data_IF_895775468295
#
_entry.id   IF_895775468295
#
_cell.length_a   1.000
_cell.length_b   1.000
_cell.length_c   1.000
_cell.angle_alpha   90.00
_cell.angle_beta   90.00
_cell.angle_gamma   90.00
#
_symmetry.space_group_name_H-M   'P 1'
#
loop_
_entity.id
_entity.type
_entity.pdbx_description
1 polymer ?
#
# COMPACT_ATOMS: atom_id res chain seq x y z
N UNK A 1 17.89 22.44 11.14
CA UNK A 1 17.95 24.02 11.90
C UNK A 1 16.49 24.22 12.89
N UNK A 2 17.31 24.54 14.15
CA UNK A 2 16.70 24.88 15.01
C UNK A 2 15.24 26.13 14.87
N UNK A 3 14.33 25.34 15.12
CA UNK A 3 12.71 26.32 15.06
C UNK A 3 13.17 27.44 16.63
N UNK A 4 12.44 28.68 15.67
CA UNK A 4 12.56 29.63 16.85
C UNK A 4 11.40 29.54 18.04
N UNK A 5 11.31 30.40 19.27
CA UNK A 5 10.82 30.02 20.41
C UNK A 5 9.26 30.41 19.96
N UNK A 6 9.12 31.68 19.11
CA UNK A 6 7.70 31.85 18.78
C UNK A 6 6.84 30.64 17.62
N UNK A 7 7.81 30.35 17.02
CA UNK A 7 7.56 28.98 15.86
C UNK A 7 6.98 27.84 16.44
N UNK A 8 7.40 27.75 17.58
CA UNK A 8 7.33 26.66 18.82
C UNK A 8 6.13 26.38 19.01
N UNK A 9 5.80 27.79 19.71
CA UNK A 9 4.66 28.18 20.22
C UNK A 9 3.89 27.88 19.46
N UNK A 10 3.39 28.56 18.40
CA UNK A 10 2.44 28.34 17.02
C UNK A 10 2.15 26.98 17.10
N UNK A 11 3.44 26.11 16.66
CA UNK A 11 3.02 24.71 16.34
C UNK A 11 2.34 24.23 17.87
N UNK A 12 2.72 24.07 18.82
CA UNK A 12 2.25 24.05 20.11
C UNK A 12 0.42 24.24 20.23
N UNK A 13 0.08 25.26 19.93
CA UNK A 13 -1.25 26.29 19.88
C UNK A 13 -1.84 25.32 18.50
N UNK A 14 -1.16 25.19 17.36
CA UNK A 14 -2.18 24.93 16.04
C UNK A 14 -2.56 23.38 16.72
N UNK A 15 -1.33 22.49 17.06
CA UNK A 15 -1.64 20.95 17.43
C UNK A 15 -2.58 21.19 18.78
N UNK A 16 -2.54 22.26 19.49
CA UNK A 16 -3.98 22.13 20.74
C UNK A 16 -5.10 22.19 19.81
N UNK A 17 -5.55 23.03 19.18
CA UNK A 17 -6.67 23.55 18.20
C UNK A 17 -7.15 22.38 17.50
N UNK A 18 -6.04 21.66 16.45
CA UNK A 18 -6.49 21.30 15.44
C UNK A 18 -6.36 19.72 15.77
N UNK A 19 -5.77 19.10 16.52
CA UNK A 19 -5.47 17.56 17.37
C UNK A 19 -4.41 17.20 15.62
N UNK A 20 -3.67 18.11 15.21
CA UNK A 20 -3.30 17.75 14.36
C UNK A 20 -1.45 17.19 15.25
N UNK A 21 -0.94 16.16 14.00
CA UNK A 21 0.22 15.71 14.74
C UNK A 21 1.37 17.10 14.12
N UNK A 22 2.92 16.64 15.07
CA UNK A 22 3.56 18.19 14.85
C UNK A 22 3.97 18.27 13.67
N UNK A 23 4.17 17.13 12.71
CA UNK A 23 4.79 17.22 11.01
C UNK A 23 3.49 18.01 10.47
N UNK A 24 2.58 17.81 10.86
CA UNK A 24 0.91 18.25 9.84
C UNK A 24 1.35 20.03 10.32
N UNK A 25 1.13 20.22 11.79
CA UNK A 25 1.08 20.76 12.14
C UNK A 25 2.18 22.25 11.81
N UNK A 26 4.00 21.53 11.16
CA UNK A 26 4.42 21.93 10.81
C UNK A 26 4.32 21.83 9.17
N UNK A 27 3.82 21.56 8.82
CA UNK A 27 3.47 21.54 7.04
C UNK A 27 2.66 22.65 7.01
N UNK A 28 1.85 22.37 7.58
CA UNK A 28 0.02 23.88 7.15
C UNK A 28 1.06 25.33 7.78
N UNK A 29 1.75 25.43 8.77
CA UNK A 29 2.44 26.58 9.42
C UNK A 29 3.67 26.69 8.20
N UNK A 30 4.13 26.28 7.68
CA UNK A 30 5.47 26.27 6.96
C UNK A 30 4.49 26.79 5.57
N UNK A 31 3.78 26.47 5.03
CA UNK A 31 2.50 26.76 3.69
C UNK A 31 1.70 27.93 3.81
N UNK A 32 1.81 28.48 5.50
CA UNK A 32 1.26 29.71 5.47
C UNK A 32 2.11 31.07 5.96
N UNK A 33 3.12 30.76 5.70
CA UNK A 33 4.54 31.50 6.23
C UNK A 33 4.71 31.71 7.15
N UNK A 34 3.78 30.89 8.45
CA UNK A 34 3.72 30.91 9.58
C UNK A 34 2.64 31.56 10.33
N UNK A 35 1.48 32.21 9.67
CA UNK A 35 0.39 32.60 10.21
C UNK A 35 -0.86 31.56 10.27
N UNK A 36 -1.12 31.48 11.80
CA UNK A 36 -1.87 30.64 12.43
C UNK A 36 -3.16 30.39 11.67
N UNK A 37 -3.79 31.44 11.30
CA UNK A 37 -5.14 31.40 10.32
C UNK A 37 -5.00 30.67 9.29
N UNK A 38 -4.26 31.31 8.81
CA UNK A 38 -3.86 30.58 7.11
C UNK A 38 -3.08 29.15 7.28
N UNK A 39 -2.42 28.65 8.48
CA UNK A 39 -2.30 27.10 8.71
C UNK A 39 -3.70 26.95 8.65
N UNK A 40 -4.81 27.11 9.53
CA UNK A 40 -5.96 26.33 10.06
C UNK A 40 -6.68 26.24 8.41
N UNK A 41 -6.50 27.61 7.28
CA UNK A 41 -7.25 27.46 6.23
C UNK A 41 -6.74 26.15 5.39
N UNK A 42 -5.46 26.00 5.16
CA UNK A 42 -4.45 25.08 4.54
C UNK A 42 -4.50 23.48 5.55
N UNK A 43 -5.11 23.52 6.22
CA UNK A 43 -4.87 22.12 7.06
C UNK A 43 -6.73 21.88 6.97
N UNK A 44 -7.24 22.87 7.08
CA UNK A 44 -8.77 22.38 6.78
C UNK A 44 -9.24 22.25 5.16
N UNK A 45 -8.60 22.94 4.02
CA UNK A 45 -8.36 22.84 2.41
C UNK A 45 -7.74 21.60 2.34
N UNK A 46 -6.84 21.33 3.05
CA UNK A 46 -6.10 19.71 2.52
C UNK A 46 -7.10 18.36 2.99
N UNK A 47 -7.10 17.87 1.82
CA UNK A 47 -7.12 16.33 2.01
C UNK A 47 -6.33 15.58 3.02
N UNK A 48 -6.68 15.55 4.13
CA UNK A 48 -6.20 14.84 5.63
C UNK A 48 -5.64 13.36 5.44
N UNK A 49 -6.01 12.54 3.72
CA UNK A 49 -5.17 11.65 3.54
C UNK A 49 -4.91 11.29 2.54
N UNK A 50 -3.62 11.02 1.98
CA UNK A 50 -3.40 11.66 0.93
C UNK A 50 -4.05 10.51 -0.11
N UNK A 51 -4.47 10.86 -1.01
CA UNK A 51 -5.05 9.97 -1.93
C UNK A 51 -4.50 8.81 -2.65
N UNK A 52 -2.88 8.95 -2.24
CA UNK A 52 -2.36 7.63 -2.52
C UNK A 52 -2.29 6.65 -1.36
N UNK A 53 -2.66 7.38 -0.36
CA UNK A 53 -2.19 6.26 1.05
C UNK A 53 -3.27 5.05 1.06
N UNK A 54 -2.36 4.23 1.40
CA UNK A 54 -3.01 2.52 1.88
C UNK A 54 -4.00 2.84 2.20
N UNK A 55 -4.60 3.69 3.31
CA UNK A 55 -5.68 3.96 4.29
C UNK A 55 -7.09 4.07 3.18
N UNK A 56 -6.74 5.07 2.45
CA UNK A 56 -7.56 4.89 1.25
C UNK A 56 -8.11 3.42 0.53
N UNK A 57 -6.84 2.86 0.25
CA UNK A 57 -7.62 1.38 0.21
C UNK A 57 -8.26 0.70 0.68
N UNK A 58 -7.84 0.81 2.26
CA UNK A 58 -8.87 0.73 3.46
C UNK A 58 -9.96 0.75 3.98
N UNK A 59 -10.13 2.25 3.35
CA UNK A 59 -11.27 2.72 3.53
C UNK A 59 -12.43 2.29 2.63
N UNK A 60 -12.18 2.70 0.92
CA UNK A 60 -13.20 1.56 0.19
C UNK A 60 -12.90 0.04 0.03
N UNK A 61 -12.43 -0.57 0.76
CA UNK A 61 -13.02 -2.01 1.58
C UNK A 61 -13.83 -1.54 2.16
N UNK A 62 -14.03 -0.78 3.22
CA UNK A 62 -14.65 -0.72 4.42
C UNK A 62 -16.13 -0.57 3.49
N UNK A 63 -16.13 0.97 2.79
CA UNK A 63 -16.84 0.77 1.83
C UNK A 63 -17.44 -0.08 0.68
N UNK A 64 -17.13 -0.83 1.16
CA UNK A 64 -17.58 -1.84 -0.14
C UNK A 64 -17.46 -1.16 -1.78
N UNK A 65 -16.32 -0.41 -1.93
CA UNK A 65 -16.51 0.19 -3.15
C UNK A 65 -16.25 -0.61 -4.37
N UNK A 66 -17.23 -0.32 -5.41
CA UNK A 66 -16.63 -1.25 -6.77
C UNK A 66 -15.55 -1.28 -7.53
N UNK A 67 -15.54 0.59 -7.33
CA UNK A 67 -14.17 1.14 -8.57
C UNK A 67 -13.59 2.04 -7.83
N UNK A 68 -12.23 2.20 -7.94
CA UNK A 68 -11.29 3.31 -7.59
C UNK A 68 -11.81 4.61 -8.04
N UNK A 69 -11.48 5.49 -7.17
CA UNK A 69 -11.38 6.60 -6.98
C UNK A 69 -13.12 7.65 -7.37
N UNK A 70 -13.90 6.42 -7.39
CA UNK A 70 -15.37 6.60 -7.04
C UNK A 70 -16.36 6.24 -5.51
N UNK A 71 -16.90 7.03 -5.47
CA UNK A 71 -18.11 6.22 -4.22
C UNK A 71 -19.69 6.24 -5.29
N UNK A 72 -20.21 5.36 -4.98
CA UNK A 72 -21.88 5.62 -4.71
C UNK A 72 -22.36 5.82 -3.70
N UNK A 73 -23.17 7.03 -3.70
CA UNK A 73 -24.03 7.07 -2.40
C UNK A 73 -24.05 5.89 -1.15
N UNK A 74 -24.53 4.84 -2.07
CA UNK A 74 -24.77 3.55 -0.75
C UNK A 74 -23.15 3.36 -0.46
N UNK A 75 -22.59 3.24 -0.99
CA UNK A 75 -21.03 2.94 -0.47
C UNK A 75 -20.51 3.74 0.49
N UNK A 76 -20.52 4.95 0.20
CA UNK A 76 -20.32 5.88 1.39
C UNK A 76 -21.42 5.91 2.37
N UNK A 77 -22.15 6.31 2.46
CA UNK A 77 -23.33 6.49 3.55
C UNK A 77 -23.33 5.09 4.06
N UNK A 78 -23.15 3.42 3.42
CA UNK A 78 -23.35 2.43 4.13
C UNK A 78 -21.77 2.30 4.68
N UNK A 79 -20.74 2.71 4.07
CA UNK A 79 -19.59 1.80 5.05
C UNK A 79 -19.11 2.87 5.93
N UNK A 80 -19.36 4.27 6.06
CA UNK A 80 -19.48 5.02 7.25
C UNK A 80 -19.74 4.92 8.29
N UNK A 81 -21.48 4.70 8.31
CA UNK A 81 -22.15 3.99 9.40
C UNK A 81 -21.81 2.66 9.78
N UNK A 82 -21.07 1.53 8.98
CA UNK A 82 -20.02 0.77 9.25
C UNK A 82 -19.39 0.69 10.32
N UNK A 83 -18.75 1.71 9.96
CA UNK A 83 -17.43 2.38 10.67
C UNK A 83 -17.67 3.11 11.84
N UNK A 84 -18.88 3.62 12.02
CA UNK A 84 -19.69 4.26 13.01
C UNK A 84 -18.99 5.99 13.14
N UNK A 85 -18.68 6.61 11.56
CA UNK A 85 -18.18 7.07 11.11
C UNK A 85 -19.26 8.62 10.88
N UNK A 86 -19.41 9.31 11.61
CA UNK A 86 -20.56 10.20 11.17
C UNK A 86 -19.89 11.87 11.23
N UNK A 87 -18.90 12.24 11.54
CA UNK A 87 -17.85 13.38 11.13
C UNK A 87 -16.66 13.19 10.57
N UNK A 88 -15.93 13.76 10.03
CA UNK A 88 -14.33 13.98 9.55
C UNK A 88 -13.30 13.66 10.69
N UNK A 89 -13.78 14.40 11.51
CA UNK A 89 -13.41 13.74 13.10
C UNK A 89 -12.87 12.20 13.14
N UNK A 90 -14.14 11.57 13.45
CA UNK A 90 -14.20 10.28 13.91
C UNK A 90 -13.45 9.57 12.44
N UNK A 91 -13.81 10.29 11.46
CA UNK A 91 -12.73 9.09 10.27
C UNK A 91 -11.49 9.37 10.43
N UNK A 92 -10.73 10.45 11.14
CA UNK A 92 -9.69 10.56 11.25
C UNK A 92 -9.28 9.85 12.34
N UNK A 93 -10.07 9.66 13.63
CA UNK A 93 -9.46 9.24 14.74
C UNK A 93 -9.50 7.32 14.24
N UNK A 94 -10.31 7.15 13.36
CA UNK A 94 -10.56 5.72 12.82
C UNK A 94 -8.81 5.05 11.55
N UNK A 95 -8.25 6.01 11.24
CA UNK A 95 -7.44 6.14 10.21
C UNK A 95 -6.08 4.83 11.15
N UNK A 96 -5.68 5.09 12.33
CA UNK A 96 -4.73 3.99 13.26
C UNK A 96 -5.32 3.00 12.80
N UNK A 97 -6.84 2.78 13.32
CA UNK A 97 -7.91 1.74 13.39
C UNK A 97 -7.58 0.68 12.15
N UNK A 98 -7.71 1.38 10.92
CA UNK A 98 -7.94 1.00 9.20
C UNK A 98 -6.20 0.68 8.78
N UNK A 99 -5.40 1.23 9.34
CA UNK A 99 -4.19 0.87 9.18
C UNK A 99 -3.80 -0.35 10.18
N UNK A 100 -3.86 -0.96 11.38
CA UNK A 100 -3.68 -1.67 12.41
C UNK A 100 -4.27 -3.01 11.33
N UNK A 101 -5.30 -2.88 10.67
CA UNK A 101 -6.25 -4.11 10.54
C UNK A 101 -5.26 -4.72 8.98
N UNK A 102 -4.52 -3.76 8.60
CA UNK A 102 -3.89 -4.68 7.31
C UNK A 102 -2.57 -5.22 8.14
N UNK A 103 -2.43 -5.37 9.47
CA UNK A 103 -1.12 -6.41 10.22
C UNK A 103 -2.25 -7.91 10.50
N UNK A 104 -3.08 -7.61 10.30
CA UNK A 104 -3.69 -9.10 10.19
C UNK A 104 -3.86 -9.54 9.19
N UNK A 105 -3.19 -11.18 9.19
CA UNK A 105 -3.00 -11.10 7.85
C UNK A 105 -4.21 -12.19 7.06
N UNK A 106 -5.51 -12.42 7.85
CA UNK A 106 -6.71 -12.64 7.42
C UNK A 106 -7.29 -10.94 6.44
N UNK A 107 -7.51 -10.36 7.01
CA UNK A 107 -8.17 -9.00 6.64
C UNK A 107 -6.82 -8.55 5.57
N UNK A 108 -5.92 -8.68 5.60
CA UNK A 108 -4.73 -8.26 4.43
C UNK A 108 -5.03 -8.97 3.59
N UNK A 109 -5.32 -10.16 3.32
CA UNK A 109 -6.02 -11.43 2.37
C UNK A 109 -7.03 -10.97 1.71
N UNK A 110 -8.28 -10.24 2.49
CA UNK A 110 -9.12 -9.70 2.19
C UNK A 110 -8.95 -8.39 1.09
N UNK A 111 -8.57 -7.56 1.79
CA UNK A 111 -8.04 -6.11 0.95
C UNK A 111 -6.75 -6.76 0.19
N UNK A 112 -5.83 -7.09 0.20
CA UNK A 112 -5.35 -7.62 -1.15
C UNK A 112 -5.75 -8.18 -2.66
N UNK A 113 -6.63 -9.05 -1.86
CA UNK A 113 -7.64 -10.00 -2.95
C UNK A 113 -9.04 -8.79 -3.35
N UNK A 114 -9.77 -7.87 -2.69
CA UNK A 114 -10.24 -6.34 -2.97
C UNK A 114 -9.78 -5.75 -3.71
N UNK A 115 -8.64 -5.09 -3.64
CA UNK A 115 -8.00 -4.16 -4.26
C UNK A 115 -7.80 -4.69 -6.31
N UNK A 116 -7.76 -5.96 -6.42
CA UNK A 116 -7.72 -6.49 -7.76
C UNK A 116 -8.94 -5.79 -8.55
N UNK A 117 -10.27 -6.21 -7.40
CA UNK A 117 -11.50 -5.94 -8.44
C UNK A 117 -11.67 -4.32 -8.13
N UNK A 118 -10.94 -3.54 -7.28
CA UNK A 118 -11.61 -1.99 -6.98
C UNK A 118 -10.53 -1.60 -8.04
N UNK A 119 -9.57 -1.83 -8.52
CA UNK A 119 -8.64 -1.32 -8.93
C UNK A 119 -8.74 -1.47 -10.90
N UNK A 120 -9.25 -2.72 -11.03
CA UNK A 120 -9.17 -2.95 -12.51
C UNK A 120 -10.45 -1.92 -13.06
N UNK A 121 -10.18 -2.07 -14.35
CA UNK A 121 -11.25 -0.95 -15.13
C UNK A 121 -13.00 -2.09 -15.27
N UNK A 122 -13.64 -1.28 -15.49
CA UNK A 122 -14.97 -1.76 -15.68
C UNK A 122 -15.00 -2.95 -16.55
N UNK A 123 -15.19 -3.90 -16.90
CA UNK A 123 -16.04 -5.14 -17.60
C UNK A 123 -14.58 -5.59 -18.33
N UNK A 124 -13.15 -5.24 -17.42
CA UNK A 124 -11.57 -5.75 -17.53
C UNK A 124 -11.56 -6.95 -16.80
N UNK A 125 -11.14 -8.13 -17.28
CA UNK A 125 -10.96 -9.26 -16.51
C UNK A 125 -9.74 -9.47 -15.54
N UNK A 126 -8.63 -8.55 -16.50
CA UNK A 126 -7.26 -8.34 -15.65
C UNK A 126 -7.25 -6.64 -15.58
N UNK A 127 -5.78 -6.91 -14.40
CA UNK A 127 -5.46 -5.62 -14.40
C UNK A 127 -4.52 -4.53 -14.97
N UNK A 128 -4.41 -3.42 -15.46
CA UNK A 128 -3.58 -2.79 -15.99
C UNK A 128 -2.09 -3.09 -15.63
N UNK A 129 -0.87 -3.40 -15.80
CA UNK A 129 0.35 -3.30 -15.90
C UNK A 129 0.56 -2.64 -14.46
N UNK A 130 0.57 -0.98 -15.36
CA UNK A 130 1.48 0.33 -14.01
C UNK A 130 0.19 0.12 -12.99
N UNK A 131 -1.14 -0.04 -13.15
CA UNK A 131 -2.12 0.04 -11.69
C UNK A 131 -1.41 -1.26 -11.26
N UNK A 132 -1.26 -2.94 -11.48
CA UNK A 132 -0.67 -3.50 -10.25
C UNK A 132 0.68 -3.21 -9.80
N UNK A 133 1.76 -2.86 -10.58
CA UNK A 133 2.71 -2.29 -9.98
C UNK A 133 2.67 -1.10 -9.04
N UNK A 134 1.99 -0.31 -8.89
CA UNK A 134 1.65 0.73 -8.15
C UNK A 134 1.02 -0.05 -6.90
N UNK A 135 -0.25 -0.53 -7.03
CA UNK A 135 -0.60 -1.41 -5.96
C UNK A 135 0.32 -2.25 -5.68
N UNK A 136 1.00 -3.08 -5.77
CA UNK A 136 1.97 -4.08 -5.26
C UNK A 136 2.80 -3.36 -4.50
N UNK A 137 3.06 -2.02 -4.75
CA UNK A 137 4.51 -0.86 -4.22
C UNK A 137 3.48 -0.68 -2.94
N UNK A 138 2.37 -0.23 -3.24
CA UNK A 138 1.09 -0.06 -1.67
C UNK A 138 1.67 -1.13 -0.75
N UNK A 139 0.89 -1.82 -1.13
CA UNK A 139 0.30 -3.14 -0.26
C UNK A 139 1.51 -3.94 -0.06
N UNK A 140 2.77 -4.07 -0.08
CA UNK A 140 3.88 -4.87 0.20
C UNK A 140 5.26 -3.88 1.33
N UNK A 141 4.47 -2.34 0.51
CA UNK A 141 5.49 -1.67 1.51
C UNK A 141 4.87 -1.52 2.55
N UNK A 142 4.00 -1.71 3.28
CA UNK A 142 3.22 -2.49 4.78
C UNK A 142 4.36 -3.88 5.44
N UNK A 143 3.87 -4.67 4.55
CA UNK A 143 4.31 -6.25 4.58
C UNK A 143 5.84 -6.23 4.63
N UNK A 144 7.21 -5.11 4.18
CA UNK A 144 8.23 -5.30 3.83
C UNK A 144 8.75 -5.87 2.81
N UNK A 145 7.84 -6.52 1.84
CA UNK A 145 8.22 -7.91 1.20
C UNK A 145 9.55 -7.54 0.26
N UNK A 146 10.60 -8.04 0.75
CA UNK A 146 12.26 -7.84 -0.35
C UNK A 146 12.40 -7.73 -1.66
N UNK A 147 11.48 -8.85 -2.07
CA UNK A 147 11.54 -9.09 -3.96
C UNK A 147 10.49 -8.28 -4.33
N UNK A 148 9.73 -6.83 -3.65
CA UNK A 148 8.80 -6.69 -4.54
C UNK A 148 9.46 -5.03 -5.46
N UNK A 149 10.87 -5.20 -5.47
CA UNK A 149 11.29 -4.21 -6.62
C UNK A 149 11.33 -4.92 -7.52
N UNK A 150 11.61 -5.85 -7.02
CA UNK A 150 13.13 -7.27 -8.00
C UNK A 150 11.21 -7.90 -9.34
N UNK A 151 10.05 -8.28 -8.20
CA UNK A 151 9.41 -8.28 -9.25
C UNK A 151 8.63 -7.31 -10.14
N UNK A 152 8.54 -6.01 -9.73
CA UNK A 152 8.10 -4.64 -10.37
C UNK A 152 8.78 -4.54 -11.90
N UNK A 153 9.98 -4.69 -11.14
CA UNK A 153 11.02 -4.99 -12.47
C UNK A 153 10.97 -5.64 -13.73
N UNK A 154 10.98 -6.97 -13.19
CA UNK A 154 10.53 -8.24 -13.89
C UNK A 154 9.71 -8.01 -14.58
N UNK A 155 8.78 -7.52 -14.07
CA UNK A 155 7.16 -7.06 -15.19
C UNK A 155 7.62 -6.09 -16.06
N UNK A 156 8.28 -5.59 -15.89
CA UNK A 156 8.15 -4.04 -17.30
C UNK A 156 9.06 -4.35 -18.04
N UNK A 157 10.50 -5.73 -17.76
CA UNK A 157 11.47 -6.09 -18.45
C UNK A 157 10.74 -7.05 -19.41
N UNK A 158 10.15 -8.11 -18.78
CA UNK A 158 9.96 -9.12 -19.71
C UNK A 158 8.36 -9.29 -19.67
N UNK A 159 7.53 -8.85 -18.50
CA UNK A 159 6.09 -9.60 -19.14
C UNK A 159 5.24 -8.26 -20.21
N UNK A 160 5.65 -7.26 -19.38
CA UNK A 160 5.01 -5.88 -20.37
C UNK A 160 3.09 -6.27 -20.74
N UNK A 161 2.38 -6.63 -19.50
CA UNK A 161 0.84 -7.10 -20.06
C UNK A 161 0.35 -6.86 -18.66
N UNK A 162 -0.91 -6.99 -18.79
CA UNK A 162 -1.76 -7.00 -18.04
C UNK A 162 -1.74 -8.05 -17.34
N UNK A 163 -2.12 -8.02 -15.57
CA UNK A 163 -1.91 -9.23 -14.66
C UNK A 163 -3.77 -10.02 -14.81
N UNK A 164 -3.61 -10.98 -14.33
CA UNK A 164 -4.82 -11.71 -14.17
C UNK A 164 -4.94 -11.93 -12.49
N UNK A 165 -6.00 -12.39 -12.70
CA UNK A 165 -6.48 -12.18 -10.98
C UNK A 165 -5.87 -13.76 -10.71
N UNK A 166 -5.89 -14.97 -10.96
CA UNK A 166 -4.94 -15.70 -10.48
C UNK A 166 -3.25 -15.58 -10.13
N UNK A 167 -2.75 -14.51 -10.72
CA UNK A 167 -1.36 -14.88 -10.80
C UNK A 167 -1.07 -13.69 -9.68
N UNK A 168 -2.20 -12.25 -9.33
CA UNK A 168 -2.41 -11.91 -8.52
C UNK A 168 -2.67 -12.29 -7.12
N UNK A 169 -3.64 -13.17 -6.82
CA UNK A 169 -3.82 -14.48 -5.66
C UNK A 169 -2.60 -14.67 -5.21
N UNK A 170 -1.97 -16.08 -6.64
CA UNK A 170 -1.21 -16.45 -6.35
C UNK A 170 0.33 -15.89 -5.72
N UNK A 171 0.26 -14.41 -6.16
CA UNK A 171 1.72 -13.94 -5.57
C UNK A 171 1.52 -13.82 -4.06
N UNK A 172 0.54 -13.15 -3.65
CA UNK A 172 0.30 -13.26 -2.30
C UNK A 172 1.23 -14.50 -1.91
N UNK A 173 0.40 -15.66 -1.70
CA UNK A 173 0.62 -17.27 -1.41
C UNK A 173 2.08 -17.34 -1.51
N UNK A 174 2.74 -16.84 -2.46
CA UNK A 174 4.42 -17.23 -2.91
C UNK A 174 4.90 -16.27 -1.58
N UNK A 175 4.61 -14.98 -1.45
CA UNK A 175 5.18 -14.16 -0.22
C UNK A 175 4.99 -14.55 1.07
N UNK A 176 3.93 -15.55 1.38
CA UNK A 176 3.94 -16.03 2.77
C UNK A 176 4.55 -17.68 2.60
N UNK A 177 4.72 -18.22 1.61
CA UNK A 177 4.92 -19.94 1.42
C UNK A 177 6.53 -20.25 1.10
N UNK A 178 6.78 -19.35 0.46
CA UNK A 178 8.48 -19.36 -0.81
C UNK A 178 9.05 -18.88 0.39
N UNK A 179 10.23 -19.12 0.97
CA UNK A 179 11.37 -18.31 1.83
C UNK A 179 11.86 -17.44 0.75
N UNK A 180 12.62 -16.40 1.32
CA UNK A 180 13.85 -14.82 0.56
C UNK A 180 14.78 -15.92 -0.05
N UNK A 181 15.19 -16.96 -0.02
CA UNK A 181 16.63 -17.66 -0.88
C UNK A 181 15.99 -19.01 -1.68
N UNK A 182 14.47 -18.78 -1.52
CA UNK A 182 13.60 -19.67 -2.84
C UNK A 182 14.35 -20.57 -2.18
N UNK A 183 14.87 -21.86 -1.10
CA UNK A 183 14.79 -23.07 -0.87
C UNK A 183 14.16 -24.07 -0.68
N UNK A 184 12.93 -23.45 -0.63
CA UNK A 184 11.76 -24.45 -0.83
C UNK A 184 10.48 -24.61 -2.26
N UNK A 185 11.56 -23.47 -2.81
CA UNK A 185 10.22 -23.26 -4.38
C UNK A 185 10.50 -24.52 -4.90
N UNK A 186 9.64 -24.87 -5.45
CA UNK A 186 9.02 -26.16 -6.06
C UNK A 186 8.75 -25.51 -7.55
N UNK A 187 8.95 -25.73 -8.76
CA UNK A 187 8.80 -25.02 -10.45
C UNK A 187 8.09 -26.34 -10.87
N UNK A 188 7.67 -27.30 -10.35
CA UNK A 188 6.79 -28.12 -11.05
C UNK A 188 5.34 -28.15 -10.16
N UNK A 189 5.52 -27.12 -8.93
CA UNK A 189 4.27 -26.60 -8.34
C UNK A 189 3.18 -26.28 -9.58
N UNK A 190 1.64 -26.21 -8.72
CA UNK A 190 1.04 -25.20 -9.13
C UNK A 190 1.21 -23.84 -9.28
N UNK A 191 1.73 -23.24 -9.38
CA UNK A 191 2.32 -21.90 -9.68
C UNK A 191 2.01 -21.50 -11.05
N UNK A 192 0.97 -20.24 -11.23
CA UNK A 192 1.45 -19.61 -12.46
C UNK A 192 2.79 -19.26 -13.22
N UNK A 193 2.76 -19.85 -14.29
CA UNK A 193 3.83 -19.38 -14.64
C UNK A 193 4.76 -18.22 -14.88
N UNK A 194 4.23 -16.77 -14.91
CA UNK A 194 5.02 -15.74 -14.69
C UNK A 194 6.09 -15.68 -13.38
N UNK A 195 5.45 -16.62 -12.40
CA UNK A 195 6.00 -16.79 -11.04
C UNK A 195 6.91 -17.69 -11.24
N UNK A 196 7.06 -18.66 -12.18
CA UNK A 196 8.29 -19.42 -12.80
C UNK A 196 9.13 -18.50 -13.18
N UNK A 197 8.95 -17.90 -14.42
CA UNK A 197 9.93 -16.66 -14.85
C UNK A 197 10.28 -16.24 -14.30
N UNK A 198 9.58 -15.35 -12.69
CA UNK A 198 9.95 -14.50 -12.45
C UNK A 198 11.31 -15.01 -11.18
N UNK A 199 11.19 -15.92 -10.53
CA UNK A 199 12.15 -16.67 -10.04
C UNK A 199 13.79 -17.10 -10.97
N UNK A 200 12.93 -17.67 -12.26
CA UNK A 200 14.50 -17.73 -13.51
C UNK A 200 14.85 -15.97 -13.48
N UNK A 201 14.28 -15.41 -13.05
CA UNK A 201 14.82 -13.92 -13.30
C UNK A 201 16.11 -13.34 -12.53
N UNK A 202 15.35 -14.09 -10.67
CA UNK A 202 16.07 -13.62 -9.67
C UNK A 202 17.69 -14.58 -9.70
N UNK A 203 17.32 -15.58 -10.23
CA UNK A 203 18.48 -16.44 -10.45
C UNK A 203 19.64 -16.26 -11.16
N UNK A 204 18.69 -16.05 -13.11
CA UNK A 204 19.72 -15.51 -13.70
C UNK A 204 20.62 -14.23 -13.60
N UNK A 205 20.02 -12.95 -12.83
CA UNK A 205 20.98 -12.04 -12.50
C UNK A 205 21.26 -12.28 -10.83
N UNK A 206 21.46 -13.15 -10.78
CA UNK A 206 22.31 -13.62 -9.00
C UNK A 206 21.44 -13.06 -8.04
N UNK A 207 20.33 -12.00 -8.07
CA UNK A 207 19.97 -11.54 -6.83
C UNK A 207 19.74 -12.62 -5.51
N UNK A 208 19.29 -13.51 -6.07
CA UNK A 208 19.66 -14.98 -4.98
C UNK A 208 20.90 -15.76 -5.00
N UNK A 209 21.61 -15.39 -3.73
CA UNK A 209 22.88 -16.21 -3.64
C UNK A 209 22.33 -17.73 -3.21
N UNK A 210 22.24 -18.51 -4.37
CA UNK A 210 21.87 -20.13 -3.65
C UNK A 210 23.57 -20.43 -3.35
N UNK A 211 23.49 -20.65 -2.04
CA UNK A 211 24.54 -21.35 -1.32
C UNK A 211 24.46 -22.77 -1.89
N UNK A 212 25.12 -23.01 -3.27
CA UNK A 212 25.50 -24.03 -3.97
C UNK A 212 27.07 -24.46 -3.42
N UNK A 213 27.69 -24.43 -2.22
CA UNK A 213 29.02 -24.65 -2.60
C UNK A 213 29.23 -25.99 -2.74
N UNK A 214 29.50 -25.89 -3.83
CA UNK A 214 30.26 -27.39 -4.37
C UNK A 214 31.15 -27.86 -3.63
N UNK A 215 30.69 -29.44 -2.88
CA UNK A 215 32.21 -29.84 -2.15
C UNK A 215 33.01 -31.03 -3.48
N UNK A 216 32.56 -30.88 -4.29
CA UNK A 216 33.20 -31.77 -5.26
C UNK A 216 34.54 -31.16 -6.04
N UNK A 217 35.31 -29.92 -5.38
CA UNK A 217 36.52 -29.79 -5.49
C UNK A 217 37.77 -29.96 -4.35
N UNK A 218 37.17 -30.57 -3.34
CA UNK A 218 38.02 -31.27 -2.38
C UNK A 218 38.21 -32.81 -2.05
N UNK A 219 39.10 -33.05 -3.02
CA UNK A 219 39.60 -34.04 -2.99
C UNK A 219 40.98 -34.30 -4.21
#
# INVERSE_FOLDING_TARGET
HKLGRGNRDKVQQFMVITGASEKVALQALKASDWHLEGAFDVFYSQPQVDPQDIVMLVVSWHMKAATMCEFSKQEFIGGLQALGVDSLEKLRERIPFMRSELKDDQKFREIYNFAFGWAKEKGQKSLALDTAIGMWQLLFAEKQWLLVDHWCQFLQARHNKAISRDTWSQLLEFTWTVDPTLSNYDAEGAWPYLIDEFVEYLNENGIIQTDKTDWSQRR
#
